data_IF_969108496309
#
_entry.id   IF_969108496309
#
_cell.length_a   1.000
_cell.length_b   1.000
_cell.length_c   1.000
_cell.angle_alpha   90.00
_cell.angle_beta   90.00
_cell.angle_gamma   90.00
#
_symmetry.space_group_name_H-M   'P 1'
#
loop_
_entity.id
_entity.type
_entity.pdbx_description
1 polymer ?
#
# COMPACT_ATOMS: atom_id res chain seq x y z
N UNK A 1 -25.90 2.07 13.10
CA UNK A 1 -24.58 2.77 12.20
C UNK A 1 -23.78 1.63 11.95
N UNK A 2 -23.41 0.94 10.81
CA UNK A 2 -22.36 -0.35 11.19
C UNK A 2 -20.77 0.71 11.78
N UNK A 3 -20.49 0.02 12.39
CA UNK A 3 -19.10 0.29 13.02
C UNK A 3 -18.31 0.60 12.15
N UNK A 4 -17.55 0.09 10.94
CA UNK A 4 -16.98 0.44 10.25
C UNK A 4 -17.28 2.02 9.40
N UNK A 5 -18.78 2.22 9.48
CA UNK A 5 -18.97 3.61 8.91
C UNK A 5 -18.83 5.04 10.19
N UNK A 6 -19.50 4.34 11.44
CA UNK A 6 -18.70 5.72 12.10
C UNK A 6 -16.69 5.51 11.93
N UNK A 7 -16.40 4.60 11.88
CA UNK A 7 -14.71 5.33 11.59
C UNK A 7 -14.21 5.31 10.10
N UNK A 8 -14.62 5.69 8.66
CA UNK A 8 -14.84 6.06 7.77
C UNK A 8 -15.24 7.19 7.65
N UNK A 9 -16.10 7.96 8.61
CA UNK A 9 -16.20 8.85 8.59
C UNK A 9 -15.38 9.64 9.50
N UNK A 10 -14.66 9.30 10.40
CA UNK A 10 -13.79 9.32 11.59
C UNK A 10 -12.40 9.65 10.42
N UNK A 11 -12.23 8.93 9.88
CA UNK A 11 -11.08 8.63 8.73
C UNK A 11 -10.90 9.70 7.21
N UNK A 12 -12.57 9.95 7.23
CA UNK A 12 -12.99 11.20 6.14
C UNK A 12 -12.36 12.54 6.43
N UNK A 13 -12.80 12.90 8.07
CA UNK A 13 -12.67 14.05 8.75
C UNK A 13 -11.64 14.49 9.07
N UNK A 14 -10.08 13.22 9.31
CA UNK A 14 -8.48 13.51 9.46
C UNK A 14 -8.43 13.66 7.98
N UNK A 15 -8.79 13.14 7.16
CA UNK A 15 -7.96 12.93 5.64
C UNK A 15 -8.06 14.06 5.14
N UNK A 16 -9.48 14.99 5.02
CA UNK A 16 -9.95 16.65 5.03
C UNK A 16 -8.89 17.73 5.66
N UNK A 17 -8.86 17.24 6.80
CA UNK A 17 -8.05 18.26 7.93
C UNK A 17 -6.06 18.06 7.24
N UNK A 18 -6.04 16.80 7.22
CA UNK A 18 -4.78 17.20 6.52
C UNK A 18 -4.45 17.10 5.44
N UNK A 19 -5.21 17.35 4.07
CA UNK A 19 -5.45 17.61 2.70
C UNK A 19 -5.87 19.30 3.05
N UNK A 20 -6.33 19.85 3.97
CA UNK A 20 -6.69 21.24 3.45
C UNK A 20 -5.28 21.52 4.61
N UNK A 21 -4.63 21.25 5.39
CA UNK A 21 -3.62 22.21 6.36
C UNK A 21 -2.04 21.61 5.13
N UNK A 22 -2.23 20.96 4.80
CA UNK A 22 -0.67 20.44 3.81
C UNK A 22 -0.90 20.91 2.08
N UNK A 23 -2.01 21.51 2.01
CA UNK A 23 -2.33 22.01 0.77
C UNK A 23 -1.96 20.46 -0.13
N UNK A 24 -2.80 19.51 0.18
CA UNK A 24 -2.55 18.04 -0.69
C UNK A 24 -4.17 17.81 -1.26
N UNK A 25 -3.58 16.84 -2.15
CA UNK A 25 -4.68 15.85 -2.67
C UNK A 25 -5.47 15.03 -1.87
N UNK A 26 -6.79 14.63 -1.41
CA UNK A 26 -7.36 13.64 -0.61
C UNK A 26 -6.60 11.95 -0.95
N UNK A 27 -6.09 11.99 -1.66
CA UNK A 27 -5.17 10.62 -2.12
C UNK A 27 -4.34 10.61 -1.29
N UNK A 28 -3.49 11.41 -1.56
CA UNK A 28 -1.89 11.89 -0.59
C UNK A 28 -1.88 12.11 0.77
N UNK A 29 -3.09 12.57 0.92
CA UNK A 29 -3.46 12.84 2.22
C UNK A 29 -4.02 11.75 3.14
N UNK A 30 -4.58 10.51 1.99
CA UNK A 30 -5.13 9.09 2.64
C UNK A 30 -3.83 8.46 2.33
N UNK A 31 -2.83 8.69 2.38
CA UNK A 31 -1.71 7.86 2.07
C UNK A 31 -0.62 8.06 3.32
N UNK A 32 -0.60 9.59 3.32
CA UNK A 32 0.01 9.74 4.72
C UNK A 32 -0.93 9.44 5.87
N UNK A 33 -1.77 9.68 6.01
CA UNK A 33 -2.63 9.22 7.27
C UNK A 33 -2.81 7.55 7.53
N UNK A 34 -2.79 6.91 6.37
CA UNK A 34 -2.29 5.22 6.24
C UNK A 34 -0.37 5.21 6.83
N UNK A 35 -0.12 5.45 6.29
CA UNK A 35 1.41 5.45 6.42
C UNK A 35 1.80 5.60 8.26
N UNK A 36 1.21 6.47 8.46
CA UNK A 36 1.56 6.88 9.92
C UNK A 36 0.66 5.72 10.91
N UNK A 37 -0.47 5.39 10.49
CA UNK A 37 -1.07 4.06 11.33
C UNK A 37 -0.17 2.75 10.95
N UNK A 38 0.57 2.64 9.93
CA UNK A 38 1.52 1.43 9.33
C UNK A 38 2.49 1.48 10.07
N UNK A 39 3.29 2.92 10.58
CA UNK A 39 3.87 2.85 11.25
C UNK A 39 4.13 2.90 12.91
N UNK A 40 2.69 3.15 13.34
CA UNK A 40 2.54 2.89 14.68
C UNK A 40 2.01 1.73 14.96
N UNK A 41 1.63 0.73 13.72
CA UNK A 41 1.56 -0.76 13.72
C UNK A 41 2.78 -1.55 13.71
N UNK A 42 4.23 -1.06 13.58
CA UNK A 42 5.27 -1.36 13.23
C UNK A 42 5.19 -2.16 12.01
N UNK A 43 4.30 -1.79 10.98
CA UNK A 43 4.59 -2.77 9.78
C UNK A 43 5.69 -2.28 8.70
N UNK A 44 5.83 -1.09 8.67
CA UNK A 44 6.84 -0.33 8.33
C UNK A 44 7.54 0.17 9.56
N UNK A 45 8.54 0.60 9.48
CA UNK A 45 9.80 1.52 10.64
C UNK A 45 9.43 2.90 10.25
N UNK A 46 9.38 3.47 8.73
CA UNK A 46 9.38 4.87 8.14
C UNK A 46 8.64 5.10 6.85
N UNK A 47 8.35 5.75 6.81
CA UNK A 47 7.90 6.32 5.01
C UNK A 47 7.87 7.58 4.55
N UNK A 48 8.45 8.31 3.70
CA UNK A 48 8.42 8.93 2.83
C UNK A 48 7.40 9.30 1.60
N UNK A 49 6.43 10.54 1.51
CA UNK A 49 5.93 10.51 0.29
C UNK A 49 6.73 10.45 -0.99
N UNK A 50 6.13 9.87 -1.68
CA UNK A 50 6.71 9.90 -3.16
C UNK A 50 5.37 10.41 -4.52
N UNK A 51 4.27 10.66 -4.46
CA UNK A 51 3.38 10.76 -5.76
C UNK A 51 3.70 10.98 -6.81
N UNK A 52 4.07 9.77 -7.86
CA UNK A 52 4.18 9.82 -8.71
C UNK A 52 3.60 8.91 -9.97
N UNK A 53 2.49 9.10 -11.25
CA UNK A 53 1.72 8.44 -11.69
C UNK A 53 2.15 8.67 -13.30
N UNK A 54 2.55 7.59 -13.81
CA UNK A 54 2.31 8.01 -15.21
C UNK A 54 1.78 6.98 -16.30
N UNK A 55 0.52 7.44 -16.60
CA UNK A 55 -0.03 6.44 -17.26
C UNK A 55 -0.14 6.09 -18.50
N UNK A 56 0.91 6.70 -19.31
CA UNK A 56 1.46 5.80 -20.21
C UNK A 56 1.85 4.44 -20.39
N UNK A 57 2.85 4.51 -19.24
CA UNK A 57 3.39 2.91 -18.84
C UNK A 57 2.88 2.91 -18.20
N UNK A 58 1.73 3.21 -17.13
CA UNK A 58 1.38 2.09 -16.37
C UNK A 58 2.64 2.01 -14.73
N UNK A 59 3.14 3.37 -14.92
CA UNK A 59 3.89 2.95 -13.45
C UNK A 59 3.28 3.95 -12.17
N UNK A 60 3.39 3.54 -10.97
CA UNK A 60 2.72 4.05 -10.07
C UNK A 60 2.98 4.02 -8.66
N UNK A 61 3.54 4.98 -7.92
CA UNK A 61 4.27 4.80 -6.60
C UNK A 61 3.60 6.40 -5.76
N UNK A 62 2.92 6.10 -4.44
CA UNK A 62 2.39 7.34 -3.71
C UNK A 62 3.36 7.41 -2.44
N UNK A 63 4.17 6.23 -1.47
CA UNK A 63 4.82 6.65 -1.18
C UNK A 63 5.94 5.10 -1.05
N UNK A 64 6.72 5.64 -0.32
CA UNK A 64 8.25 4.33 -0.10
C UNK A 64 8.61 4.03 1.19
N UNK A 65 9.51 2.79 1.67
CA UNK A 65 10.57 2.66 2.49
C UNK A 65 11.42 1.94 1.76
N UNK A 66 12.59 2.24 2.17
CA UNK A 66 14.14 1.41 1.84
C UNK A 66 14.21 0.90 3.15
N UNK A 67 14.49 -0.32 3.18
CA UNK A 67 15.24 -1.30 4.24
C UNK A 67 16.36 -2.00 3.70
N UNK A 68 17.09 -2.80 4.49
CA UNK A 68 18.65 -3.23 3.81
C UNK A 68 18.46 -4.68 3.30
N UNK A 69 18.53 -4.43 1.66
CA UNK A 69 18.06 -5.80 0.73
C UNK A 69 16.47 -5.64 0.08
N UNK A 70 15.59 -4.42 0.72
CA UNK A 70 14.46 -4.66 0.78
C UNK A 70 14.00 -3.51 0.19
N UNK A 71 12.74 -3.11 -0.35
CA UNK A 71 12.11 -2.09 -0.57
C UNK A 71 10.25 -1.88 -0.38
N UNK A 72 9.80 -1.42 0.35
CA UNK A 72 8.38 -1.08 0.48
C UNK A 72 7.73 0.14 -1.02
N UNK A 73 6.95 -0.74 -1.37
CA UNK A 73 6.09 0.89 -2.06
C UNK A 73 4.79 0.52 -2.01
N UNK A 74 4.06 1.60 -1.52
CA UNK A 74 2.62 1.82 -1.02
C UNK A 74 1.89 2.63 -2.79
N UNK A 75 0.74 1.95 -2.72
CA UNK A 75 0.24 2.21 -4.12
C UNK A 75 -1.77 2.77 -3.22
N UNK A 76 -1.79 3.79 -3.49
CA UNK A 76 -3.41 4.36 -2.99
C UNK A 76 -4.37 4.09 -3.69
N UNK A 77 -5.20 3.63 -3.72
CA UNK A 77 -6.44 3.42 -4.20
C UNK A 77 -7.72 4.21 -3.67
N UNK A 78 -7.60 5.58 -3.50
CA UNK A 78 -8.62 6.29 -2.50
C UNK A 78 -10.28 6.48 -3.80
N UNK A 79 -11.27 6.35 -3.18
CA UNK A 79 -12.62 6.11 -3.98
C UNK A 79 -13.27 7.55 -2.92
N UNK A 80 -13.86 8.20 -4.02
CA UNK A 80 -14.35 9.21 -3.02
C UNK A 80 -15.90 8.97 -2.63
N UNK A 81 -16.02 9.34 -1.29
CA UNK A 81 -17.50 8.77 -0.17
C UNK A 81 -18.11 8.87 -1.35
N UNK A 82 -18.88 8.01 -0.65
CA UNK A 82 -20.90 7.74 -0.96
C UNK A 82 -21.35 8.40 -0.32
N UNK A 83 -23.04 9.07 -0.88
CA UNK A 83 -23.88 10.16 -0.41
C UNK A 83 -24.21 9.95 1.08
N UNK A 84 -24.21 8.37 1.36
CA UNK A 84 -23.69 8.14 2.94
C UNK A 84 -22.53 7.70 3.65
N UNK A 85 -21.65 8.09 2.94
CA UNK A 85 -19.97 8.22 3.37
C UNK A 85 -19.97 6.26 4.05
N UNK A 86 -20.46 5.45 3.30
CA UNK A 86 -20.49 3.71 2.99
C UNK A 86 -18.80 4.12 2.19
N UNK A 87 -18.27 2.87 3.37
CA UNK A 87 -17.37 2.47 2.48
C UNK A 87 -17.32 1.92 1.01
N UNK A 88 -16.92 2.16 0.14
CA UNK A 88 -17.19 1.61 -0.87
C UNK A 88 -16.50 0.84 -1.49
N UNK A 89 -17.15 -0.36 -2.27
CA UNK A 89 -16.72 -1.61 -2.72
C UNK A 89 -15.27 -1.47 -3.58
N UNK A 90 -14.39 -2.59 -3.43
CA UNK A 90 -12.87 -2.21 -4.43
C UNK A 90 -12.64 -3.95 -5.40
N UNK A 91 -12.75 -3.87 -6.06
CA UNK A 91 -12.52 -5.05 -6.57
C UNK A 91 -11.77 -5.80 -7.06
N UNK A 92 -11.28 -6.97 -6.89
CA UNK A 92 -9.83 -7.58 -7.26
C UNK A 92 -9.11 -7.20 -8.41
N UNK A 93 -10.09 -6.87 -9.44
CA UNK A 93 -9.15 -5.95 -10.64
C UNK A 93 -8.51 -4.73 -10.00
N UNK A 94 -9.01 -3.42 -9.26
CA UNK A 94 -8.75 -2.90 -8.87
C UNK A 94 -6.96 -2.64 -8.02
N UNK A 95 -7.63 -4.26 -7.18
CA UNK A 95 -6.41 -4.26 -6.46
C UNK A 95 -4.92 -4.76 -7.27
N UNK A 96 -5.16 -5.58 -8.20
CA UNK A 96 -4.14 -5.99 -9.37
C UNK A 96 -3.56 -4.81 -9.89
N UNK A 97 -4.55 -4.71 -10.64
CA UNK A 97 -3.93 -3.16 -11.21
C UNK A 97 -3.22 -2.00 -10.48
N UNK A 98 -3.57 -1.61 -8.79
CA UNK A 98 -2.67 -0.93 -8.65
C UNK A 98 -1.48 -1.95 -8.06
N UNK A 99 -1.43 -3.06 -7.67
CA UNK A 99 -0.51 -3.76 -7.36
C UNK A 99 0.71 -3.74 -8.98
N UNK A 100 0.14 -4.37 -10.13
CA UNK A 100 0.90 -4.37 -11.31
C UNK A 100 1.51 -2.82 -11.63
N UNK A 101 0.94 -1.57 -11.36
CA UNK A 101 1.30 -0.66 -11.58
C UNK A 101 2.79 -0.01 -10.37
N UNK A 102 2.58 -0.22 -9.23
CA UNK A 102 4.06 -0.44 -8.37
C UNK A 102 4.90 -1.50 -8.84
N UNK A 103 4.78 -2.81 -9.37
CA UNK A 103 5.45 -3.99 -9.57
C UNK A 103 6.62 -2.73 -10.87
N UNK A 104 5.26 -2.31 -11.87
CA UNK A 104 5.77 -1.52 -13.25
C UNK A 104 6.96 -0.38 -13.12
N UNK A 105 6.63 0.28 -11.77
CA UNK A 105 7.26 1.13 -11.56
C UNK A 105 8.89 0.71 -10.84
N UNK A 106 8.70 -0.06 -9.86
CA UNK A 106 10.30 -1.21 -9.51
C UNK A 106 10.97 -1.59 -11.16
N UNK A 107 10.40 -2.09 -11.58
CA UNK A 107 10.71 -3.11 -12.43
C UNK A 107 11.30 -1.80 -13.99
N UNK A 108 10.25 -0.92 -14.01
CA UNK A 108 11.19 0.19 -14.78
C UNK A 108 12.40 0.93 -14.09
N UNK A 109 12.26 1.31 -12.90
CA UNK A 109 13.38 1.84 -12.15
C UNK A 109 14.74 0.99 -11.79
N UNK A 110 14.13 -0.32 -11.92
CA UNK A 110 15.72 -1.16 -11.97
C UNK A 110 15.94 -1.43 -13.15
N UNK A 111 15.64 -1.20 -14.18
CA UNK A 111 16.01 -0.91 -15.77
C UNK A 111 16.76 0.10 -15.96
N UNK A 112 17.08 1.20 -15.30
CA UNK A 112 17.38 2.38 -15.95
C UNK A 112 16.24 2.80 -16.13
N UNK A 113 14.96 3.13 -16.63
CA UNK A 113 14.08 3.62 -17.79
C UNK A 113 13.37 4.47 -17.42
N UNK A 114 13.18 5.21 -15.66
CA UNK A 114 12.25 5.67 -15.44
C UNK A 114 13.42 6.89 -15.01
N UNK A 115 14.52 6.97 -14.05
CA UNK A 115 15.53 7.92 -13.60
C UNK A 115 15.53 8.81 -15.28
N UNK A 116 15.84 10.09 -15.10
CA UNK A 116 15.64 10.85 -16.05
C UNK A 116 14.72 11.26 -16.73
N UNK A 117 14.10 11.54 -18.23
CA UNK A 117 13.50 12.07 -19.07
C UNK A 117 11.64 11.21 -18.34
N UNK A 118 11.43 10.62 -17.73
CA UNK A 118 10.18 9.84 -17.40
C UNK A 118 10.03 10.57 -15.93
N UNK A 119 10.06 11.01 -15.19
CA UNK A 119 10.37 11.81 -13.44
C UNK A 119 10.97 12.78 -13.46
N UNK A 120 9.97 14.17 -13.65
CA UNK A 120 10.61 15.13 -13.22
C UNK A 120 11.67 15.30 -12.00
N UNK A 121 13.20 15.61 -11.82
CA UNK A 121 14.40 15.62 -10.98
C UNK A 121 13.80 16.03 -9.56
N UNK A 122 12.73 17.40 -9.99
CA UNK A 122 12.52 18.46 -8.14
C UNK A 122 11.15 16.64 -7.74
N UNK A 123 10.74 16.19 -8.38
CA UNK A 123 9.52 15.10 -8.05
C UNK A 123 10.39 13.97 -6.92
N UNK A 124 9.80 13.65 -5.97
CA UNK A 124 10.89 12.65 -5.10
C UNK A 124 10.50 11.29 -5.54
N UNK A 125 9.77 10.52 -6.30
CA UNK A 125 9.79 9.25 -7.07
C UNK A 125 11.36 9.67 -8.16
N UNK A 126 11.80 10.74 -8.52
CA UNK A 126 12.96 10.26 -8.91
C UNK A 126 14.14 9.60 -8.22
N UNK A 127 14.13 10.23 -7.35
CA UNK A 127 15.34 9.68 -6.09
C UNK A 127 14.91 8.44 -5.99
N UNK A 128 13.78 7.63 -5.33
CA UNK A 128 13.36 6.58 -5.12
C UNK A 128 13.62 5.70 -6.36
N UNK A 129 13.82 6.49 -7.79
CA UNK A 129 14.12 5.13 -9.00
C UNK A 129 15.33 5.14 -9.31
N UNK A 130 15.88 6.07 -8.89
CA UNK A 130 17.37 6.32 -9.10
C UNK A 130 18.38 5.10 -7.91
N UNK A 131 17.77 5.55 -7.00
CA UNK A 131 18.32 4.29 -5.83
C UNK A 131 17.90 3.37 -6.26
N UNK A 132 16.80 2.70 -6.17
CA UNK A 132 16.54 1.57 -7.10
C UNK A 132 17.24 0.95 -8.49
N UNK A 133 17.76 1.53 -9.16
CA UNK A 133 18.64 1.83 -10.15
C UNK A 133 20.02 1.20 -10.06
N UNK A 134 20.58 2.10 -9.00
CA UNK A 134 21.82 1.72 -8.44
C UNK A 134 22.55 0.83 -7.73
N UNK A 135 21.29 0.58 -6.42
CA UNK A 135 21.14 -0.58 -6.10
C UNK A 135 20.61 -1.69 -6.11
N UNK A 136 20.35 -1.68 -7.55
CA UNK A 136 19.41 -2.83 -8.36
C UNK A 136 20.04 -4.79 -8.05
N UNK A 137 20.96 -4.60 -8.01
CA UNK A 137 21.60 -5.75 -7.37
C UNK A 137 21.47 -6.92 -5.31
N UNK A 138 21.14 -5.26 -4.92
CA UNK A 138 21.17 -5.66 -3.39
C UNK A 138 19.88 -5.99 -3.22
N UNK A 139 18.75 -5.68 -3.89
CA UNK A 139 17.19 -6.01 -3.57
C UNK A 139 17.02 -7.07 -3.90
N UNK A 140 16.60 -8.21 -2.60
CA UNK A 140 16.06 -9.61 -2.61
C UNK A 140 14.17 -9.11 -2.67
N UNK A 141 13.98 -8.42 -1.78
CA UNK A 141 12.67 -8.19 -1.72
C UNK A 141 12.04 -6.63 -2.23
N UNK A 142 10.55 -7.23 -2.63
CA UNK A 142 9.83 -5.73 -3.42
C UNK A 142 8.67 -5.83 -1.99
N UNK A 143 8.57 -5.46 -1.47
CA UNK A 143 6.84 -5.39 -0.85
C UNK A 143 5.80 -4.01 -1.42
N UNK A 144 4.63 -4.68 -1.90
CA UNK A 144 3.86 -3.50 -1.95
C UNK A 144 2.70 -3.19 -1.24
N UNK A 145 2.67 -2.24 -0.50
CA UNK A 145 1.01 -2.31 0.56
C UNK A 145 0.44 -1.60 -0.59
N UNK A 146 -0.89 -1.94 -0.72
CA UNK A 146 -2.21 -1.58 -0.88
C UNK A 146 -3.08 -0.46 0.08
N UNK A 147 -3.35 0.48 0.02
CA UNK A 147 -3.87 1.32 0.83
C UNK A 147 -5.13 1.86 -0.10
N UNK A 148 -6.79 1.64 0.49
CA UNK A 148 -7.87 1.75 0.02
C UNK A 148 -8.68 2.35 1.73
N UNK A 149 -9.53 3.40 1.26
CA UNK A 149 -10.77 3.39 2.26
C UNK A 149 -12.20 2.43 1.39
N UNK A 150 -11.76 2.07 0.74
CA UNK A 150 -12.96 0.61 0.32
C UNK A 150 -12.71 -0.45 0.93
N UNK A 151 -13.87 -1.47 1.00
CA UNK A 151 -14.02 -2.69 1.18
C UNK A 151 -13.48 -3.38 0.16
N UNK A 152 -12.23 -4.39 0.16
CA UNK A 152 -11.61 -4.97 -0.55
C UNK A 152 -12.17 -7.42 -0.07
N UNK A 153 -12.12 -7.62 -1.66
CA UNK A 153 -12.36 -8.66 -1.15
C UNK A 153 -10.98 -9.51 -0.64
N UNK A 154 -11.37 -10.35 0.38
CA UNK A 154 -10.31 -10.96 1.32
C UNK A 154 -9.54 -11.28 0.64
N UNK A 155 -8.27 -11.43 0.05
CA UNK A 155 -7.23 -12.13 -0.52
C UNK A 155 -5.76 -12.57 0.30
N UNK A 156 -5.36 -13.78 -0.10
CA UNK A 156 -4.46 -14.22 0.33
C UNK A 156 -2.84 -13.39 -0.40
N UNK A 157 -2.54 -12.88 0.33
CA UNK A 157 -0.90 -12.53 -0.29
C UNK A 157 -0.33 -13.21 -0.90
N UNK A 158 -0.06 -12.51 -2.36
CA UNK A 158 0.76 -13.54 -3.44
C UNK A 158 2.11 -13.43 -3.46
N UNK A 159 2.40 -14.65 -2.11
CA UNK A 159 4.15 -14.08 -2.64
C UNK A 159 4.66 -15.09 -4.32
N UNK A 160 5.17 -13.50 -4.85
CA UNK A 160 5.86 -14.62 -5.90
C UNK A 160 7.29 -14.55 -5.87
N UNK A 161 8.21 -14.67 -6.67
CA UNK A 161 9.50 -14.59 -7.27
C UNK A 161 9.74 -13.89 -9.41
N UNK A 162 9.86 -12.96 -8.98
CA UNK A 162 10.41 -12.26 -10.24
C UNK A 162 11.72 -11.80 -10.35
N UNK A 163 12.84 -12.75 -11.05
CA UNK A 163 13.84 -12.49 -10.97
C UNK A 163 14.83 -12.57 -10.39
N UNK A 164 14.22 -13.41 -9.30
CA UNK A 164 15.25 -13.99 -8.07
C UNK A 164 14.61 -12.71 -6.85
N UNK A 165 13.70 -11.84 -6.93
CA UNK A 165 13.42 -10.99 -6.23
C UNK A 165 11.86 -11.43 -5.49
N UNK A 166 11.58 -11.89 -4.19
CA UNK A 166 10.51 -12.14 -3.67
C UNK A 166 9.39 -10.94 -3.40
N UNK A 167 8.36 -10.91 -4.12
CA UNK A 167 7.49 -9.96 -4.14
C UNK A 167 6.28 -10.37 -2.92
N UNK A 168 5.90 -9.64 -2.58
CA UNK A 168 4.86 -9.45 -1.05
C UNK A 168 4.22 -8.71 -1.65
N UNK A 169 2.76 -9.25 -1.55
CA UNK A 169 1.45 -7.95 -1.18
C UNK A 169 0.44 -7.83 -0.04
N UNK A 170 0.36 -6.95 0.03
CA UNK A 170 -0.30 -6.63 1.63
C UNK A 170 -1.36 -5.68 1.26
N UNK A 171 -2.39 -5.95 1.49
CA UNK A 171 -3.58 -4.95 1.36
C UNK A 171 -4.59 -4.40 2.92
N UNK A 172 -4.29 -2.64 2.71
CA UNK A 172 -4.73 -2.15 3.90
C UNK A 172 -6.53 -1.73 3.38
N UNK A 173 -7.43 -2.36 3.68
CA UNK A 173 -8.67 -2.02 3.44
C UNK A 173 -9.57 -1.31 4.42
N UNK A 174 -10.67 -0.51 4.68
CA UNK A 174 -11.60 -0.10 5.42
C UNK A 174 -11.67 -1.19 6.46
N UNK A 175 -11.93 -2.68 6.30
CA UNK A 175 -12.24 -3.18 7.61
C UNK A 175 -10.74 -2.95 8.23
N UNK A 176 -9.78 -3.21 8.04
CA UNK A 176 -8.47 -3.50 8.61
C UNK A 176 -7.80 -2.03 9.31
N UNK A 177 -8.69 -1.08 8.83
CA UNK A 177 -9.01 0.14 9.31
C UNK A 177 -9.35 0.52 10.73
N UNK A 178 -10.79 -0.06 10.47
CA UNK A 178 -11.49 -0.32 11.39
C UNK A 178 -10.90 -1.07 12.46
N UNK A 179 -10.74 -2.56 12.52
CA UNK A 179 -10.16 -3.30 13.10
C UNK A 179 -9.17 -2.75 14.20
N UNK A 180 -7.99 -2.12 13.74
CA UNK A 180 -7.01 -1.39 13.90
C UNK A 180 -7.43 -0.07 15.11
N UNK A 181 -8.44 1.01 14.44
CA UNK A 181 -8.96 1.89 15.55
C UNK A 181 -9.97 1.27 16.78
N UNK A 182 -10.34 -0.27 16.29
CA UNK A 182 -11.23 -0.17 17.70
C UNK A 182 -10.31 -1.22 18.24
N UNK A 183 -9.61 -1.94 17.65
CA UNK A 183 -8.63 -3.21 18.44
C UNK A 183 -7.79 -2.79 19.16
N UNK A 184 -7.07 -1.33 19.27
CA UNK A 184 -5.45 -0.87 19.71
C UNK A 184 -4.82 -1.64 21.32
N UNK A 185 -6.23 -2.07 21.73
CA UNK A 185 -5.80 -2.13 23.15
C UNK A 185 -5.97 -4.19 23.07
N UNK A 186 -6.17 -4.58 22.28
CA UNK A 186 -6.63 -6.21 22.12
C UNK A 186 -4.95 -6.84 20.80
N UNK A 187 -4.22 -6.91 21.32
CA UNK A 187 -2.50 -7.08 20.87
C UNK A 187 -2.85 -8.78 20.90
N UNK A 188 -4.03 -9.56 20.28
CA UNK A 188 -3.91 -11.22 20.46
C UNK A 188 -4.55 -10.92 18.54
N UNK A 189 -3.70 -11.64 17.86
CA UNK A 189 -4.26 -12.50 16.40
C UNK A 189 -5.00 -13.38 16.67
N UNK A 190 -6.16 -12.73 16.67
CA UNK A 190 -7.33 -13.85 16.17
C UNK A 190 -7.72 -14.26 14.68
N UNK A 191 -6.84 -15.57 14.96
CA UNK A 191 -7.30 -16.28 13.59
C UNK A 191 -9.01 -17.05 13.46
N UNK A 192 -10.31 -16.04 12.89
CA UNK A 192 -10.88 -17.19 12.85
C UNK A 192 -11.14 -18.16 11.29
N UNK A 193 -10.75 -19.65 11.72
CA UNK A 193 -10.75 -20.34 11.02
C UNK A 193 -11.73 -21.12 10.20
N UNK A 194 -13.29 -20.50 10.69
CA UNK A 194 -14.06 -20.35 9.73
C UNK A 194 -14.75 -19.57 8.81
N UNK A 195 -13.51 -18.24 8.32
CA UNK A 195 -13.72 -17.44 7.46
C UNK A 195 -12.91 -18.10 6.54
N UNK A 196 -12.09 -19.51 5.79
CA UNK A 196 -11.12 -19.69 5.61
C UNK A 196 -11.92 -20.50 4.19
N UNK A 197 -12.21 -20.75 3.51
CA UNK A 197 -12.63 -21.46 2.15
C UNK A 197 -11.26 -23.14 1.65
N UNK A 198 -11.49 -23.82 3.17
CA UNK A 198 -10.94 -25.28 3.54
C UNK A 198 -9.89 -25.51 3.84
N UNK A 199 -9.15 -26.47 4.03
CA UNK A 199 -7.85 -26.82 5.20
C UNK A 199 -6.68 -25.70 4.56
N UNK A 200 -6.42 -25.49 5.81
CA UNK A 200 -4.76 -24.81 5.46
C UNK A 200 -4.09 -25.82 5.15
N UNK A 201 -3.03 -25.82 4.55
CA UNK A 201 -1.92 -26.25 3.90
C UNK A 201 -0.68 -25.82 5.54
N UNK A 202 -0.40 -27.16 5.95
CA UNK A 202 0.96 -26.86 6.79
C UNK A 202 1.98 -26.50 6.28
N UNK A 203 2.71 -25.06 7.24
CA UNK A 203 3.88 -25.09 6.30
C UNK A 203 5.11 -26.24 7.20
N UNK A 204 5.75 -26.61 6.73
CA UNK A 204 6.98 -27.48 6.73
C UNK A 204 7.64 -27.03 7.50
N UNK A 205 7.79 -27.26 8.44
CA UNK A 205 9.46 -26.79 9.36
C UNK A 205 10.58 -27.32 8.23
N UNK A 206 10.89 -26.53 7.88
CA UNK A 206 12.74 -26.97 7.42
C UNK A 206 13.49 -26.60 8.16
N UNK A 207 14.34 -27.07 8.89
CA UNK A 207 15.45 -27.32 9.69
C UNK A 207 16.68 -27.16 9.02
#
# INVERSE_FOLDING_TARGET
MTEVLETMNEVLLEVETIASSLDMMMDEAFTQYMANILTECQVVDDYYLAHFYNKRIGARIDAYEFEEGSVTLFSTLWKSPSKDNSAPNVTKTELQDAARRSLKFFNESKAGKLPGERIDVGNPAFDVASFIYENRKEFDTLKVIILTNGKAPRQVGKNAKNEGINILWEIWDANRINDFMHNRERRGASINFNEYDGPIDCVKFTT
#
